data_IF_228918197645
#
_entry.id   IF_228918197645
#
_cell.length_a   1.000
_cell.length_b   1.000
_cell.length_c   1.000
_cell.angle_alpha   90.00
_cell.angle_beta   90.00
_cell.angle_gamma   90.00
#
_symmetry.space_group_name_H-M   'P 1'
#
loop_
_entity.id
_entity.type
_entity.pdbx_description
1 polymer ?
#
# COMPACT_ATOMS: atom_id res chain seq x y z
N UNK A 1 -9.34 59.39 5.70
CA UNK A 1 -9.00 57.76 5.80
C UNK A 1 -8.12 57.37 4.80
N UNK A 2 -6.64 56.96 4.10
CA UNK A 2 -6.03 56.44 3.47
C UNK A 2 -6.97 54.93 2.32
N UNK A 3 -6.87 55.40 1.20
CA UNK A 3 -7.32 54.20 0.28
C UNK A 3 -5.59 53.63 -0.35
N UNK A 4 -5.46 52.13 0.33
CA UNK A 4 -4.59 51.39 -0.34
C UNK A 4 -4.72 50.66 -1.72
N UNK A 5 -4.26 51.21 -2.89
CA UNK A 5 -4.11 50.45 -3.87
C UNK A 5 -3.53 48.98 -4.01
N UNK A 6 -4.07 47.97 -4.33
CA UNK A 6 -3.79 46.89 -4.42
C UNK A 6 -2.92 46.55 -6.38
N UNK A 7 -1.83 46.38 -6.24
CA UNK A 7 -0.52 46.37 -7.32
C UNK A 7 -1.10 44.76 -7.69
N UNK A 8 -1.76 44.19 -8.78
CA UNK A 8 -1.63 43.33 -9.26
C UNK A 8 -0.23 43.29 -9.66
N UNK A 9 0.55 42.14 -9.36
CA UNK A 9 1.55 41.96 -11.01
C UNK A 9 1.70 40.55 -11.14
N UNK A 10 1.18 39.90 -12.74
CA UNK A 10 0.99 38.94 -13.03
C UNK A 10 2.23 38.89 -14.01
N UNK A 11 3.06 37.80 -13.30
CA UNK A 11 4.20 37.56 -14.07
C UNK A 11 4.20 35.87 -14.35
N UNK A 12 3.96 35.96 -16.21
CA UNK A 12 3.84 34.96 -16.80
C UNK A 12 5.23 33.98 -17.24
N UNK A 13 5.15 32.78 -16.86
CA UNK A 13 6.35 32.12 -17.55
C UNK A 13 5.91 31.25 -18.95
N UNK A 14 6.05 31.91 -19.60
CA UNK A 14 6.30 30.60 -21.16
C UNK A 14 7.40 30.22 -21.02
N UNK A 15 7.76 28.64 -21.59
CA UNK A 15 8.69 27.99 -21.97
C UNK A 15 9.16 26.83 -21.28
N UNK A 16 9.10 25.50 -22.16
CA UNK A 16 9.66 25.22 -23.66
C UNK A 16 9.35 24.04 -23.70
N UNK A 17 8.33 23.89 -24.85
CA UNK A 17 8.32 22.84 -25.21
C UNK A 17 9.26 21.89 -26.14
N UNK A 18 10.14 21.38 -25.31
CA UNK A 18 11.51 20.38 -26.25
C UNK A 18 11.09 18.83 -26.52
N UNK A 19 10.54 19.14 -27.96
CA UNK A 19 10.75 18.14 -28.70
C UNK A 19 11.66 17.07 -28.60
N UNK A 20 11.39 15.47 -28.47
CA UNK A 20 12.01 14.56 -29.04
C UNK A 20 11.59 13.83 -29.77
N UNK A 21 12.07 13.87 -31.19
CA UNK A 21 12.08 12.43 -32.19
C UNK A 21 13.08 11.93 -32.18
N UNK A 22 12.86 10.23 -32.32
CA UNK A 22 13.99 9.57 -33.13
C UNK A 22 13.52 8.13 -32.21
N UNK A 23 13.05 7.35 -33.36
CA UNK A 23 13.54 6.34 -34.21
C UNK A 23 14.34 4.99 -33.42
N UNK A 24 13.91 3.87 -33.52
CA UNK A 24 14.92 2.69 -33.68
C UNK A 24 13.79 1.92 -33.37
N UNK A 25 13.29 0.82 -34.46
CA UNK A 25 13.56 -0.27 -35.07
C UNK A 25 14.04 -1.62 -34.42
N UNK A 26 12.97 -2.26 -35.14
CA UNK A 26 12.63 -3.67 -35.15
C UNK A 26 14.03 -4.63 -34.89
N UNK A 27 13.68 -5.35 -33.94
CA UNK A 27 14.45 -6.84 -34.38
C UNK A 27 13.73 -7.57 -33.88
N UNK A 28 12.95 -8.93 -35.11
CA UNK A 28 12.69 -10.04 -34.97
C UNK A 28 13.64 -11.10 -35.28
N UNK A 29 14.03 -11.45 -34.52
CA UNK A 29 14.68 -13.18 -34.29
C UNK A 29 14.68 -13.37 -32.98
N UNK A 30 14.43 -14.98 -32.79
CA UNK A 30 14.66 -16.34 -33.55
C UNK A 30 13.52 -17.00 -32.30
N UNK A 31 12.88 -18.34 -33.32
CA UNK A 31 12.47 -18.96 -32.72
C UNK A 31 13.47 -20.21 -32.29
N UNK A 32 12.70 -20.37 -30.88
CA UNK A 32 13.37 -21.71 -29.74
C UNK A 32 12.25 -22.96 -29.97
N UNK A 33 12.40 -23.93 -30.65
CA UNK A 33 12.15 -25.03 -30.55
C UNK A 33 12.36 -25.98 -29.74
N UNK A 34 11.52 -26.18 -28.72
CA UNK A 34 11.79 -27.79 -27.52
C UNK A 34 11.06 -28.78 -28.65
N UNK A 35 12.03 -29.68 -28.59
CA UNK A 35 11.98 -31.24 -29.28
C UNK A 35 10.98 -32.07 -28.35
N UNK A 36 9.93 -32.55 -29.55
CA UNK A 36 9.15 -33.57 -29.24
C UNK A 36 10.07 -34.87 -28.60
N UNK A 37 9.95 -35.59 -27.35
CA UNK A 37 10.46 -36.60 -27.04
C UNK A 37 9.02 -37.70 -26.69
N UNK A 38 8.79 -38.26 -27.70
CA UNK A 38 7.81 -39.30 -27.50
C UNK A 38 8.30 -40.29 -26.34
N UNK A 39 7.01 -40.65 -25.49
CA UNK A 39 7.73 -42.38 -24.52
C UNK A 39 6.63 -42.40 -24.51
N UNK A 40 7.07 -43.76 -24.79
CA UNK A 40 5.77 -45.22 -25.21
C UNK A 40 4.88 -45.38 -23.75
N UNK A 41 3.82 -45.59 -24.19
CA UNK A 41 2.32 -46.38 -23.13
C UNK A 41 3.35 -47.53 -22.53
N UNK A 42 2.19 -47.97 -21.52
CA UNK A 42 2.32 -48.83 -20.89
C UNK A 42 1.28 -48.68 -19.34
N UNK A 43 0.16 -50.04 -19.46
CA UNK A 43 -0.46 -50.50 -18.52
C UNK A 43 -1.90 -49.37 -17.93
N UNK A 44 -2.67 -49.82 -18.70
CA UNK A 44 -4.23 -49.56 -18.05
C UNK A 44 -4.04 -50.42 -16.52
N UNK A 45 -4.92 -49.80 -15.72
CA UNK A 45 -5.52 -50.58 -14.39
C UNK A 45 -7.16 -49.97 -14.11
N UNK A 46 -7.74 -50.94 -14.49
CA UNK A 46 -9.20 -51.03 -14.19
C UNK A 46 -9.92 -50.55 -13.84
N UNK A 47 -11.45 -50.18 -14.29
CA UNK A 47 -12.69 -49.14 -13.76
C UNK A 47 -12.96 -50.00 -12.37
N UNK A 48 -12.22 -49.20 -11.38
CA UNK A 48 -13.15 -49.57 -10.13
C UNK A 48 -14.21 -48.50 -9.73
N UNK A 49 -15.17 -49.11 -9.76
CA UNK A 49 -16.67 -47.87 -9.29
C UNK A 49 -16.33 -47.84 -8.06
N UNK A 50 -16.41 -46.80 -7.93
CA UNK A 50 -16.39 -45.74 -6.68
C UNK A 50 -17.81 -45.36 -6.65
N UNK A 51 -18.55 -45.36 -5.50
CA UNK A 51 -20.20 -45.37 -5.31
C UNK A 51 -20.43 -44.05 -5.51
N UNK A 52 -21.29 -43.15 -6.08
CA UNK A 52 -21.99 -42.01 -6.21
C UNK A 52 -22.76 -42.07 -5.04
N UNK A 53 -22.18 -41.60 -4.14
CA UNK A 53 -23.17 -41.61 -3.01
C UNK A 53 -22.29 -39.85 -2.01
N UNK A 54 -22.26 -38.87 -2.98
CA UNK A 54 -21.84 -37.43 -2.43
C UNK A 54 -22.49 -36.60 -2.87
N UNK A 55 -23.69 -36.10 -3.30
CA UNK A 55 -24.13 -34.89 -3.71
C UNK A 55 -25.54 -34.59 -3.86
N UNK A 56 -25.44 -34.41 -2.42
CA UNK A 56 -26.71 -33.72 -1.48
C UNK A 56 -26.36 -32.65 -0.64
N UNK A 57 -24.94 -32.86 0.01
CA UNK A 57 -23.63 -31.49 1.07
C UNK A 57 -23.60 -30.67 -0.16
N UNK A 58 -23.56 -30.28 -1.50
CA UNK A 58 -23.24 -29.21 -2.06
C UNK A 58 -24.11 -28.16 -1.62
N UNK A 59 -25.90 -28.22 -1.51
CA UNK A 59 -26.79 -27.29 -2.14
C UNK A 59 -27.05 -26.45 -0.61
N UNK A 60 -26.47 -26.66 0.37
CA UNK A 60 -26.41 -25.84 1.55
C UNK A 60 -25.67 -25.05 1.91
N UNK A 61 -24.47 -25.15 1.79
CA UNK A 61 -23.54 -24.17 2.06
C UNK A 61 -23.27 -22.93 1.04
N UNK A 62 -24.02 -22.62 -0.19
CA UNK A 62 -24.64 -22.06 -1.07
C UNK A 62 -24.74 -20.77 -0.32
N UNK A 63 -25.91 -20.85 0.52
CA UNK A 63 -26.82 -19.62 1.25
C UNK A 63 -26.46 -18.83 2.37
N UNK A 64 -25.37 -19.88 3.38
CA UNK A 64 -24.45 -19.32 4.68
C UNK A 64 -23.12 -18.30 3.82
N UNK A 65 -23.01 -18.96 2.99
CA UNK A 65 -21.96 -18.14 2.37
C UNK A 65 -21.82 -16.78 1.60
N UNK A 66 -23.43 -16.79 0.96
CA UNK A 66 -24.01 -15.73 0.49
C UNK A 66 -24.07 -14.46 1.54
N UNK A 67 -24.65 -14.97 2.39
CA UNK A 67 -25.15 -14.33 3.49
C UNK A 67 -24.00 -13.43 4.21
N UNK A 68 -22.80 -14.07 4.49
CA UNK A 68 -21.67 -13.91 4.52
C UNK A 68 -21.05 -12.74 3.95
N UNK A 69 -20.91 -12.79 2.51
CA UNK A 69 -20.65 -11.80 1.84
C UNK A 69 -21.61 -10.52 1.77
N UNK A 70 -23.11 -10.79 1.82
CA UNK A 70 -23.68 -9.86 2.26
C UNK A 70 -23.65 -8.75 3.11
N UNK A 71 -22.91 -9.82 4.60
CA UNK A 71 -22.71 -8.76 5.64
C UNK A 71 -21.50 -8.13 5.41
N UNK A 72 -20.55 -8.93 5.31
CA UNK A 72 -19.12 -7.86 4.46
C UNK A 72 -19.29 -6.86 3.76
N UNK A 73 -20.27 -6.87 2.90
CA UNK A 73 -20.38 -5.87 2.15
C UNK A 73 -20.82 -4.61 2.24
N UNK A 74 -21.82 -5.16 3.63
CA UNK A 74 -22.72 -3.96 4.49
C UNK A 74 -22.11 -3.43 5.31
N UNK A 75 -20.79 -4.08 6.17
CA UNK A 75 -19.67 -3.61 7.06
C UNK A 75 -19.35 -2.42 6.18
N UNK A 76 -18.69 -3.44 5.25
CA UNK A 76 -17.77 -2.01 4.11
C UNK A 76 -18.46 -0.67 3.52
N UNK A 77 -19.38 -1.06 3.20
CA UNK A 77 -20.52 0.53 3.07
C UNK A 77 -20.99 1.39 4.44
N UNK A 78 -20.76 0.83 5.19
CA UNK A 78 -20.90 1.18 6.49
C UNK A 78 -19.77 2.38 7.12
N UNK A 79 -18.55 1.71 6.53
CA UNK A 79 -17.40 2.38 6.93
C UNK A 79 -16.92 3.50 5.96
N UNK A 80 -17.02 2.82 4.74
CA UNK A 80 -17.73 4.00 3.46
C UNK A 80 -17.91 5.39 3.89
N UNK A 81 -19.57 4.81 4.11
CA UNK A 81 -20.34 6.02 4.49
C UNK A 81 -19.78 6.86 5.80
N UNK A 82 -19.55 6.55 6.67
CA UNK A 82 -18.89 7.25 7.61
C UNK A 82 -17.29 8.24 7.50
N UNK A 83 -16.98 7.67 6.23
CA UNK A 83 -15.64 8.26 5.82
C UNK A 83 -16.02 9.22 5.18
N UNK A 84 -17.24 9.33 4.38
CA UNK A 84 -17.84 10.14 3.47
C UNK A 84 -19.19 11.46 4.03
N UNK A 85 -18.95 11.29 5.72
CA UNK A 85 -20.13 11.89 6.05
C UNK A 85 -20.39 13.15 6.16
N UNK A 86 -19.27 13.71 5.63
CA UNK A 86 -18.78 15.14 5.58
C UNK A 86 -19.71 15.50 4.01
N UNK A 87 -20.08 14.75 3.16
CA UNK A 87 -20.38 15.30 1.56
C UNK A 87 -22.13 15.29 2.23
N UNK A 88 -22.78 14.53 3.05
CA UNK A 88 -24.21 14.69 3.50
C UNK A 88 -24.45 14.66 4.79
N UNK A 89 -23.57 15.61 5.43
CA UNK A 89 -23.89 16.50 6.58
C UNK A 89 -24.16 15.64 7.96
N UNK A 90 -24.12 14.08 7.98
CA UNK A 90 -24.03 13.08 8.79
C UNK A 90 -22.74 12.24 9.32
N UNK A 91 -21.86 13.78 9.31
CA UNK A 91 -20.73 13.41 10.42
C UNK A 91 -20.58 13.11 12.15
N UNK A 92 -20.21 12.53 12.88
CA UNK A 92 -20.84 12.44 13.93
C UNK A 92 -19.78 13.72 14.65
N UNK A 93 -20.79 14.73 15.59
CA UNK A 93 -20.94 15.75 15.76
C UNK A 93 -20.45 15.61 17.26
N UNK A 94 -19.39 16.61 18.08
CA UNK A 94 -19.11 16.65 19.04
C UNK A 94 -18.60 18.40 19.20
N UNK A 95 -19.30 18.66 20.08
CA UNK A 95 -19.64 20.29 20.47
C UNK A 95 -18.93 20.52 21.10
N UNK A 96 -17.85 19.74 21.80
CA UNK A 96 -16.61 20.46 23.03
C UNK A 96 -15.67 21.41 22.29
N UNK A 97 -15.40 21.33 20.97
CA UNK A 97 -14.28 21.51 20.41
C UNK A 97 -14.84 21.59 18.99
N UNK A 98 -14.32 22.58 18.19
CA UNK A 98 -14.05 22.62 16.88
C UNK A 98 -13.48 21.40 15.63
N UNK A 99 -12.27 20.66 16.62
CA UNK A 99 -11.66 19.74 16.15
C UNK A 99 -12.30 18.45 16.44
N UNK A 100 -13.27 18.12 17.88
CA UNK A 100 -13.46 17.03 18.06
C UNK A 100 -14.30 16.11 17.67
N UNK A 101 -14.99 16.43 16.61
CA UNK A 101 -15.89 16.03 15.66
C UNK A 101 -15.20 15.41 14.71
N UNK A 102 -13.56 15.75 13.95
CA UNK A 102 -12.54 14.60 13.30
C UNK A 102 -12.17 13.57 14.23
N UNK A 103 -11.87 14.17 15.73
CA UNK A 103 -10.86 12.90 15.93
C UNK A 103 -12.19 11.99 16.56
N UNK A 104 -13.39 11.87 17.30
CA UNK A 104 -14.43 11.15 17.14
C UNK A 104 -14.61 10.59 15.78
N UNK A 105 -15.05 11.09 14.93
CA UNK A 105 -15.05 10.12 13.12
C UNK A 105 -14.10 9.34 13.52
N UNK A 106 -13.03 9.46 13.58
CA UNK A 106 -11.77 8.95 13.27
C UNK A 106 -11.53 7.65 14.03
N UNK A 107 -12.08 7.85 15.93
CA UNK A 107 -12.26 6.89 16.47
C UNK A 107 -12.96 5.90 16.15
N UNK A 108 -14.24 5.97 15.51
CA UNK A 108 -15.32 5.59 15.55
C UNK A 108 -14.49 4.74 14.09
N UNK A 109 -14.53 5.44 13.05
CA UNK A 109 -13.63 4.59 11.76
C UNK A 109 -12.72 3.13 12.40
N UNK A 110 -11.25 3.30 13.36
CA UNK A 110 -10.22 2.88 13.79
C UNK A 110 -11.48 1.64 14.60
N UNK A 111 -12.65 1.93 15.32
CA UNK A 111 -13.26 0.90 16.01
C UNK A 111 -14.18 -0.29 14.69
N UNK A 112 -14.62 0.21 14.27
CA UNK A 112 -15.38 -0.41 12.98
C UNK A 112 -14.24 -1.04 11.84
N UNK A 113 -13.54 -0.70 11.61
CA UNK A 113 -12.32 -1.70 10.90
C UNK A 113 -11.54 -2.99 11.83
N UNK A 114 -11.55 -2.60 13.46
CA UNK A 114 -11.15 -3.63 14.63
C UNK A 114 -12.42 -4.58 14.87
N UNK A 115 -13.55 -4.07 14.14
CA UNK A 115 -15.14 -5.18 14.55
C UNK A 115 -15.28 -5.91 12.96
N UNK A 116 -14.84 -4.91 11.96
CA UNK A 116 -15.06 -5.79 10.92
C UNK A 116 -13.79 -6.85 11.02
N UNK A 117 -12.35 -6.64 11.50
CA UNK A 117 -11.23 -7.40 11.33
C UNK A 117 -11.73 -8.87 12.16
N UNK A 118 -12.14 -8.11 13.44
CA UNK A 118 -12.78 -9.88 13.92
C UNK A 118 -13.86 -10.37 13.55
N UNK A 119 -14.62 -9.86 12.73
CA UNK A 119 -15.71 -10.83 12.07
C UNK A 119 -15.79 -11.34 10.97
N UNK A 120 -15.16 -10.85 9.99
CA UNK A 120 -14.31 -11.25 8.98
C UNK A 120 -12.95 -11.47 9.07
N UNK A 121 -12.26 -12.45 9.89
CA UNK A 121 -11.08 -13.15 10.08
C UNK A 121 -11.10 -14.29 9.77
N UNK A 122 -9.80 -14.54 8.75
CA UNK A 122 -9.97 -15.71 7.99
C UNK A 122 -10.80 -15.36 6.39
N UNK A 123 -11.98 -15.08 6.10
CA UNK A 123 -12.24 -15.05 5.30
C UNK A 123 -11.58 -14.05 4.14
N UNK A 124 -10.07 -14.93 3.88
CA UNK A 124 -9.91 -14.11 3.47
C UNK A 124 -9.95 -14.27 1.40
N UNK A 125 -10.13 -13.03 0.66
CA UNK A 125 -10.35 -13.28 -0.78
C UNK A 125 -10.23 -11.90 -1.16
N UNK A 126 -9.53 -11.26 -2.36
CA UNK A 126 -9.68 -10.69 -3.30
C UNK A 126 -10.88 -9.99 -3.42
N UNK A 127 -11.07 -8.45 -3.07
CA UNK A 127 -12.43 -7.54 -2.70
C UNK A 127 -12.06 -6.42 -3.79
N UNK A 128 -12.47 -6.18 -4.90
CA UNK A 128 -12.05 -4.91 -5.24
C UNK A 128 -12.96 -3.60 -4.22
N UNK A 129 -13.81 -3.80 -3.73
CA UNK A 129 -14.71 -3.08 -3.03
C UNK A 129 -13.57 -2.73 -1.26
N UNK A 130 -12.88 -3.67 -0.57
CA UNK A 130 -12.34 -3.34 0.17
C UNK A 130 -10.94 -2.94 0.05
N UNK A 131 -10.02 -3.30 -1.08
CA UNK A 131 -9.66 -2.73 -2.18
C UNK A 131 -9.19 -0.95 -2.22
N UNK A 132 -10.67 -0.62 -2.76
CA UNK A 132 -10.93 1.14 -2.55
C UNK A 132 -11.16 1.63 -1.24
N UNK A 133 -12.06 0.56 -0.12
CA UNK A 133 -11.75 1.32 1.23
C UNK A 133 -10.16 1.35 1.75
N UNK A 134 -9.50 0.46 1.42
CA UNK A 134 -8.16 0.64 1.76
C UNK A 134 -7.73 1.90 1.54
N UNK A 135 -7.95 2.40 -0.21
CA UNK A 135 -7.31 3.49 -0.73
C UNK A 135 -7.70 4.62 0.40
N UNK A 136 -9.35 4.86 0.21
CA UNK A 136 -9.79 5.60 0.95
C UNK A 136 -9.60 6.19 2.19
N UNK A 137 -9.09 4.98 3.18
CA UNK A 137 -8.37 5.13 4.88
C UNK A 137 -7.35 5.49 4.51
N UNK A 138 -6.68 5.39 3.64
CA UNK A 138 -5.32 5.22 3.65
C UNK A 138 -4.72 6.98 3.24
N UNK A 139 -6.13 7.53 2.51
CA UNK A 139 -6.07 8.98 2.34
C UNK A 139 -6.37 9.85 3.21
N UNK A 140 -6.95 9.57 4.19
CA UNK A 140 -7.61 9.98 5.06
C UNK A 140 -6.77 10.82 6.37
N UNK A 141 -6.90 12.19 6.39
CA UNK A 141 -6.05 13.36 7.09
C UNK A 141 -5.52 12.94 8.71
N UNK A 142 -6.04 11.75 9.09
CA UNK A 142 -5.82 11.28 10.70
C UNK A 142 -4.94 9.99 10.22
N UNK A 143 -3.48 10.53 11.24
CA UNK A 143 -2.60 9.31 10.75
C UNK A 143 -2.97 8.07 11.69
N UNK A 144 -4.02 7.85 12.94
CA UNK A 144 -4.16 7.31 13.50
C UNK A 144 -5.26 5.93 12.31
N UNK A 145 -6.02 6.69 11.45
CA UNK A 145 -6.83 6.25 11.14
C UNK A 145 -5.81 5.68 9.51
N UNK A 146 -4.93 6.35 9.21
CA UNK A 146 -4.25 5.61 7.94
C UNK A 146 -3.44 4.29 8.83
N UNK A 147 -2.55 4.41 10.06
CA UNK A 147 -1.88 3.82 10.91
C UNK A 147 -3.13 2.13 10.87
N UNK A 148 -4.17 2.30 11.16
CA UNK A 148 -5.49 1.14 11.47
C UNK A 148 -5.27 0.59 9.87
N UNK A 149 -6.05 1.79 9.25
CA UNK A 149 -5.97 0.97 7.63
C UNK A 149 -4.84 0.19 6.56
N UNK A 150 -3.24 0.18 7.47
CA UNK A 150 -2.04 -0.32 7.61
C UNK A 150 -2.48 -2.13 7.74
N UNK A 151 -2.79 -1.87 9.34
CA UNK A 151 -3.48 -3.03 10.01
C UNK A 151 -4.37 -3.70 9.55
N UNK A 152 -5.56 -3.16 8.31
CA UNK A 152 -6.28 -3.87 8.12
C UNK A 152 -5.84 -4.35 6.76
N UNK A 153 -5.22 -3.57 5.99
CA UNK A 153 -4.69 -4.23 4.38
C UNK A 153 -3.51 -5.30 4.98
N UNK A 154 -3.05 -5.60 5.76
CA UNK A 154 -2.31 -6.42 6.07
C UNK A 154 -2.86 -7.75 6.54
N UNK A 155 -4.02 -7.49 6.72
CA UNK A 155 -4.99 -8.76 6.91
C UNK A 155 -5.75 -9.58 5.33
N UNK A 156 -5.66 -8.62 4.09
CA UNK A 156 -6.41 -8.87 3.54
C UNK A 156 -5.07 -9.66 2.08
N UNK A 157 -5.88 -10.06 1.25
CA UNK A 157 -4.43 -10.81 0.34
C UNK A 157 -3.91 -9.24 -0.53
N UNK A 158 -2.20 -9.54 -0.90
CA UNK A 158 -1.57 -8.27 -1.41
C UNK A 158 -2.93 -7.86 -2.75
N UNK A 159 -2.66 -6.60 -2.91
CA UNK A 159 -3.77 -6.36 -3.87
C UNK A 159 -2.27 -5.04 -4.25
N UNK A 160 -2.01 -4.67 -5.35
CA UNK A 160 -1.34 -3.61 -5.76
C UNK A 160 -2.06 -1.61 -6.31
N UNK A 161 -3.19 -1.79 -5.98
CA UNK A 161 -3.75 -0.64 -5.94
C UNK A 161 -3.89 -0.42 -4.71
N UNK A 162 -4.12 -1.12 -3.43
CA UNK A 162 -3.93 -0.83 -2.06
C UNK A 162 -2.38 -0.49 -1.64
N UNK A 163 -1.43 -1.21 -2.41
CA UNK A 163 -0.14 -0.65 -2.11
C UNK A 163 0.27 0.71 -2.92
N UNK A 164 -0.31 0.70 -4.38
CA UNK A 164 0.33 2.15 -4.64
C UNK A 164 -0.65 3.12 -3.82
N UNK A 165 -1.82 3.08 -3.20
CA UNK A 165 -2.52 3.81 -2.30
C UNK A 165 -1.50 4.16 -1.17
N UNK A 166 -0.79 2.84 -0.42
CA UNK A 166 0.02 3.29 0.31
C UNK A 166 1.08 3.46 0.02
N UNK A 167 1.71 3.63 -0.54
CA UNK A 167 3.36 4.97 -1.20
C UNK A 167 2.61 5.92 -1.48
N UNK A 168 1.68 6.32 -1.95
CA UNK A 168 0.81 8.01 -2.19
C UNK A 168 0.65 8.27 -0.62
N UNK A 169 0.33 7.56 0.61
CA UNK A 169 0.11 8.22 1.69
C UNK A 169 1.45 8.34 2.21
N UNK A 170 2.25 7.58 2.37
CA UNK A 170 3.82 7.84 2.35
C UNK A 170 4.59 8.85 1.89
N UNK A 171 4.39 8.87 0.91
CA UNK A 171 5.13 10.41 0.16
C UNK A 171 4.53 11.79 0.84
N UNK A 172 3.31 12.03 1.67
CA UNK A 172 3.03 13.07 2.07
C UNK A 172 3.22 12.77 3.88
N UNK A 173 3.47 11.88 4.21
CA UNK A 173 3.30 11.78 5.75
C UNK A 173 4.58 12.05 6.21
N UNK A 174 4.52 13.15 7.51
CA UNK A 174 5.31 12.92 8.45
C UNK A 174 5.79 11.97 9.68
N UNK A 175 4.54 11.30 9.65
CA UNK A 175 4.69 10.86 10.94
C UNK A 175 5.58 9.27 10.67
N UNK A 176 6.34 9.11 11.43
CA UNK A 176 7.92 7.69 11.33
C UNK A 176 7.09 6.82 11.86
N UNK A 177 6.02 6.87 12.14
CA UNK A 177 5.45 5.46 13.33
C UNK A 177 4.26 4.85 12.21
N UNK A 178 3.62 5.68 10.98
CA UNK A 178 3.37 5.28 9.79
C UNK A 178 3.97 4.64 8.96
N UNK A 179 5.04 5.23 8.65
CA UNK A 179 6.46 4.76 7.83
C UNK A 179 6.84 3.46 7.93
N UNK A 180 7.58 3.45 9.62
CA UNK A 180 8.10 2.18 10.24
C UNK A 180 6.65 1.11 10.29
N UNK A 181 5.57 1.18 10.45
CA UNK A 181 4.48 0.13 10.25
C UNK A 181 4.19 -0.34 8.96
N UNK A 182 4.50 0.23 7.69
CA UNK A 182 4.30 0.45 6.48
C UNK A 182 5.17 -0.64 5.78
N UNK A 183 6.23 -0.13 6.13
CA UNK A 183 7.74 -1.30 5.71
C UNK A 183 7.50 -2.73 5.24
N UNK A 184 6.41 -3.64 6.61
CA UNK A 184 6.51 -4.95 6.49
C UNK A 184 5.46 -5.42 4.83
N UNK A 185 4.64 -4.18 4.95
CA UNK A 185 3.60 -4.26 4.02
C UNK A 185 4.09 -4.19 2.62
N UNK A 186 4.66 -2.95 2.45
CA UNK A 186 5.37 -3.03 1.24
C UNK A 186 6.21 -3.47 0.64
N UNK A 187 6.80 -4.33 1.36
CA UNK A 187 8.00 -5.63 1.31
C UNK A 187 6.93 -7.18 0.81
N UNK A 188 5.80 -6.96 0.65
CA UNK A 188 4.63 -7.86 0.20
C UNK A 188 4.61 -8.05 -1.00
N UNK A 189 4.86 -6.59 -1.94
CA UNK A 189 4.70 -6.38 -3.53
C UNK A 189 5.81 -5.86 -4.12
N UNK A 190 6.59 -7.10 -4.57
CA UNK A 190 7.91 -7.17 -5.19
C UNK A 190 7.66 -6.42 -6.85
N UNK A 191 6.25 -6.78 -7.07
CA UNK A 191 6.01 -6.13 -8.37
C UNK A 191 6.74 -4.70 -8.44
N UNK A 192 6.36 -4.10 -7.01
CA UNK A 192 6.71 -2.54 -7.30
C UNK A 192 7.95 -2.08 -6.50
N UNK A 193 9.14 -3.12 -6.59
CA UNK A 193 10.70 -2.95 -6.04
C UNK A 193 10.36 -1.21 -6.38
N UNK A 194 10.52 -0.73 -7.61
CA UNK A 194 10.76 0.31 -8.19
C UNK A 194 10.39 1.50 -7.45
N UNK A 195 9.14 2.11 -7.12
CA UNK A 195 8.07 2.76 -6.68
C UNK A 195 8.38 2.87 -5.21
N UNK A 196 9.08 1.28 -4.59
CA UNK A 196 9.06 1.65 -3.39
C UNK A 196 10.55 1.92 -3.17
N UNK A 197 11.75 1.64 -3.89
CA UNK A 197 12.47 2.16 -4.09
C UNK A 197 12.97 3.66 -4.13
N UNK A 198 11.83 3.75 -4.72
CA UNK A 198 12.07 5.45 -5.48
C UNK A 198 11.36 6.15 -4.08
N UNK A 199 10.28 6.08 -3.43
CA UNK A 199 9.63 6.30 -2.24
C UNK A 199 10.47 6.57 -1.21
N UNK A 200 11.59 5.56 -0.80
CA UNK A 200 12.44 5.08 0.35
C UNK A 200 14.00 6.22 0.29
N UNK A 201 14.30 6.90 -1.62
CA UNK A 201 15.07 7.51 -1.60
C UNK A 201 14.49 9.15 -1.65
N UNK A 202 13.45 9.47 -1.89
CA UNK A 202 12.49 10.99 -1.74
C UNK A 202 12.63 10.88 -0.19
N UNK A 203 12.44 10.01 0.42
CA UNK A 203 12.04 10.00 1.77
C UNK A 203 13.31 10.54 2.78
N UNK A 204 14.43 9.34 2.56
CA UNK A 204 16.07 9.59 2.77
C UNK A 204 16.21 11.21 2.25
N UNK A 205 15.89 11.89 0.98
CA UNK A 205 16.28 12.83 0.45
C UNK A 205 15.77 14.46 1.15
N UNK A 206 14.34 14.36 1.14
CA UNK A 206 13.20 15.50 0.89
C UNK A 206 12.24 15.54 2.18
N UNK A 207 12.22 13.99 2.67
CA UNK A 207 11.30 13.45 3.31
C UNK A 207 11.47 14.33 5.38
N UNK A 208 10.28 14.74 5.68
CA UNK A 208 10.10 15.12 7.11
C UNK A 208 11.39 13.93 8.05
N UNK A 209 11.72 14.83 9.26
CA UNK A 209 13.10 14.41 10.05
C UNK A 209 12.58 12.63 10.49
N UNK A 210 11.49 12.90 11.26
CA UNK A 210 10.49 11.86 11.83
C UNK A 210 10.39 10.53 10.70
N UNK A 211 10.11 11.05 9.59
CA UNK A 211 9.99 9.84 8.66
C UNK A 211 11.31 9.01 8.30
N UNK A 212 12.49 10.11 7.31
CA UNK A 212 13.40 9.63 7.13
C UNK A 212 14.36 9.13 8.32
N UNK A 213 14.18 9.53 9.62
CA UNK A 213 14.53 8.61 10.81
C UNK A 213 14.07 7.14 10.86
N UNK A 214 12.95 7.33 10.73
CA UNK A 214 11.67 6.05 10.60
C UNK A 214 12.33 4.96 9.82
N UNK A 215 12.45 5.31 8.41
CA UNK A 215 13.00 4.61 7.61
C UNK A 215 14.35 4.27 7.34
N UNK A 216 14.94 4.98 7.93
CA UNK A 216 16.74 4.68 7.83
C UNK A 216 16.72 3.86 9.34
N UNK A 217 16.30 3.84 10.10
CA UNK A 217 16.31 3.21 11.60
C UNK A 217 15.74 1.41 10.92
N UNK A 218 14.48 1.40 10.33
CA UNK A 218 14.03 0.40 10.49
C UNK A 218 14.37 -0.53 8.35
N UNK A 219 15.38 0.14 8.03
CA UNK A 219 15.57 -0.54 6.57
C UNK A 219 16.60 -1.68 6.26
N UNK A 220 17.21 -2.13 7.61
CA UNK A 220 17.86 -3.41 7.42
C UNK A 220 17.50 -4.64 7.16
N UNK A 221 16.36 -4.94 7.77
CA UNK A 221 15.78 -5.68 7.21
C UNK A 221 15.36 -6.38 5.42
N UNK A 222 15.02 -5.21 5.02
CA UNK A 222 14.80 -4.77 3.74
C UNK A 222 15.90 -4.67 2.43
N UNK A 223 17.03 -4.53 3.65
CA UNK A 223 18.61 -4.65 2.50
C UNK A 223 18.61 -6.09 1.99
N UNK A 224 19.04 -5.99 0.72
CA UNK A 224 20.05 -7.61 0.13
C UNK A 224 21.14 -7.05 -0.63
N UNK A 225 21.60 -8.00 -1.80
CA UNK A 225 22.59 -7.82 -2.10
C UNK A 225 22.42 -7.06 -3.60
N UNK A 226 21.08 -7.31 -3.92
CA UNK A 226 20.65 -6.30 -5.44
C UNK A 226 20.54 -4.67 -4.98
N UNK A 227 19.97 -4.21 -3.58
CA UNK A 227 20.19 -3.07 -3.23
C UNK A 227 20.95 -1.91 -2.39
N UNK A 228 21.67 -3.10 -1.65
CA UNK A 228 22.56 -2.66 -0.85
C UNK A 228 23.49 -1.30 -1.33
N UNK A 229 24.29 -1.41 -2.54
CA UNK A 229 24.90 -0.63 -3.43
C UNK A 229 24.44 0.60 -3.94
N UNK A 230 23.04 0.62 -3.75
CA UNK A 230 21.96 2.16 -4.14
C UNK A 230 22.11 2.51 -2.62
N UNK A 231 21.74 2.20 -1.80
CA UNK A 231 21.23 2.91 -0.23
C UNK A 231 23.35 3.35 0.78
N UNK A 232 24.11 2.84 -0.51
CA UNK A 232 26.06 2.92 0.10
C UNK A 232 25.81 4.47 -0.57
N UNK A 233 25.36 3.91 -1.89
CA UNK A 233 25.77 5.35 -2.88
C UNK A 233 25.01 6.48 -2.21
N UNK A 234 23.34 6.23 -1.71
CA UNK A 234 22.89 7.68 -1.34
C UNK A 234 23.45 7.93 0.05
N UNK A 235 24.01 7.00 0.94
CA UNK A 235 24.49 7.65 2.05
C UNK A 235 25.58 8.81 1.82
N UNK A 236 25.96 8.41 0.92
CA UNK A 236 27.14 9.42 0.86
C UNK A 236 27.22 10.27 0.30
N UNK A 237 25.99 10.74 -0.48
CA UNK A 237 25.32 11.74 -1.41
C UNK A 237 24.60 12.32 0.02
N UNK A 238 24.06 12.20 1.10
CA UNK A 238 23.40 13.06 2.07
C UNK A 238 24.10 13.75 2.88
N UNK A 239 23.86 14.60 3.70
CA UNK A 239 24.52 15.59 4.51
C UNK A 239 25.19 14.81 5.77
N UNK A 240 26.47 14.46 5.80
CA UNK A 240 27.13 13.54 6.62
C UNK A 240 26.41 13.73 8.65
N UNK A 241 26.50 15.00 8.78
CA UNK A 241 26.02 15.23 10.04
C UNK A 241 24.92 15.52 10.39
N UNK A 242 23.85 15.24 8.94
CA UNK A 242 22.35 15.07 9.65
C UNK A 242 21.77 13.32 10.45
N UNK A 243 20.81 13.67 11.24
CA UNK A 243 20.51 12.20 11.93
C UNK A 243 20.55 11.01 11.00
N UNK A 244 19.68 11.12 9.92
CA UNK A 244 18.99 10.30 8.69
C UNK A 244 20.10 9.65 8.48
N UNK A 245 21.34 10.36 8.25
CA UNK A 245 22.60 9.71 7.54
C UNK A 245 23.10 8.75 8.46
N UNK A 246 23.28 9.44 9.49
CA UNK A 246 24.07 8.66 10.74
C UNK A 246 23.35 7.80 10.86
N UNK A 247 21.77 7.13 10.53
CA UNK A 247 20.96 6.07 11.03
C UNK A 247 21.09 5.38 9.85
N UNK A 248 21.34 5.77 8.82
CA UNK A 248 21.26 5.04 7.38
C UNK A 248 22.58 4.47 6.70
N UNK A 249 23.70 4.66 7.76
CA UNK A 249 24.87 4.55 7.64
C UNK A 249 25.06 3.02 9.02
N UNK A 250 24.53 3.31 9.79
CA UNK A 250 24.72 2.38 11.37
C UNK A 250 23.86 1.15 10.25
N UNK A 251 22.57 1.30 9.82
CA UNK A 251 21.94 0.39 9.28
C UNK A 251 22.89 -0.32 8.23
N UNK A 252 23.43 0.03 7.37
CA UNK A 252 24.56 -0.43 6.48
C UNK A 252 25.33 -1.49 6.72
N UNK A 253 26.15 -0.68 7.64
CA UNK A 253 27.16 -1.27 8.54
C UNK A 253 26.52 -2.81 9.40
N UNK A 254 25.72 -2.56 9.77
CA UNK A 254 24.74 -3.60 10.57
C UNK A 254 24.84 -4.67 9.63
N UNK A 255 24.18 -4.27 8.23
CA UNK A 255 23.66 -5.02 7.20
C UNK A 255 25.29 -5.86 6.93
N UNK A 256 26.41 -5.02 6.99
CA UNK A 256 27.91 -5.79 6.10
C UNK A 256 28.07 -6.63 7.08
N UNK A 257 28.00 -6.56 8.73
CA UNK A 257 28.71 -7.49 9.81
C UNK A 257 27.71 -8.94 9.55
N UNK A 258 26.56 -8.77 8.71
CA UNK A 258 25.67 -10.29 9.40
C UNK A 258 25.74 -11.36 7.79
N UNK A 259 25.99 -10.59 6.73
CA UNK A 259 26.56 -11.07 5.40
C UNK A 259 28.23 -11.30 5.35
#
# INVERSE_FOLDING_TARGET
MKRILLSLVVLGFLGSAAFWLGHGAAQLESAGQPTQAAQPAAAEPSPQRVATESSTALAAVAPEQNARIEQRERAAAEILSLLSCDETDSCPQDNSDPRAGFFLQGEMLIAQLRDFDREFAGTAGFDAQLAELIAELLAHKNGHVQAEAVDFMAQQEPNRRSAQALISALVDTADGKLFAKALPELARYPSLETEVRDLYEYTLRSGSLSASRALAQNLGPYLNQGNIGFYSALAQQLPGQAAKTRYLKATLEAYERRE
#
